data_IF_036724572246
#
_entry.id   IF_036724572246
#
_cell.length_a   1.000
_cell.length_b   1.000
_cell.length_c   1.000
_cell.angle_alpha   90.00
_cell.angle_beta   90.00
_cell.angle_gamma   90.00
#
_symmetry.space_group_name_H-M   'P 1'
#
loop_
_entity.id
_entity.type
_entity.pdbx_description
1 polymer ?
#
# COMPACT_ATOMS: atom_id res chain seq x y z
N UNK A 1 -7.22 6.50 -23.47
CA UNK A 1 -6.06 6.65 -22.46
C UNK A 1 -6.45 5.44 -21.96
N UNK A 2 -4.73 4.59 -21.47
CA UNK A 2 -4.51 3.66 -20.84
C UNK A 2 -5.08 3.15 -19.33
N UNK A 3 -6.06 2.44 -18.99
CA UNK A 3 -6.96 2.61 -17.60
C UNK A 3 -6.07 2.28 -16.90
N UNK A 4 -5.12 1.73 -16.93
CA UNK A 4 -3.99 1.19 -16.09
C UNK A 4 -2.88 2.09 -15.92
N UNK A 5 -2.63 2.54 -14.72
CA UNK A 5 -1.17 3.41 -13.93
C UNK A 5 -0.08 2.27 -12.84
N UNK A 6 0.78 3.13 -13.15
CA UNK A 6 1.84 2.25 -12.07
C UNK A 6 1.50 2.36 -10.31
N UNK A 7 1.99 1.57 -9.84
CA UNK A 7 2.45 1.47 -8.54
C UNK A 7 3.38 2.57 -7.99
N UNK A 8 3.94 2.94 -7.01
CA UNK A 8 4.42 3.94 -6.79
C UNK A 8 5.71 3.43 -5.49
N UNK A 9 5.69 2.29 -5.05
CA UNK A 9 5.74 1.69 -4.01
C UNK A 9 7.23 1.53 -4.22
N UNK A 10 7.38 1.10 -5.20
CA UNK A 10 9.07 0.58 -5.85
C UNK A 10 9.17 1.20 -6.98
N UNK A 11 11.27 1.95 -6.55
CA UNK A 11 11.56 2.76 -7.65
C UNK A 11 12.21 1.82 -8.49
N UNK A 12 11.40 1.16 -9.58
CA UNK A 12 11.72 0.33 -10.63
C UNK A 12 11.34 1.04 -12.11
N UNK A 13 12.33 1.80 -12.80
CA UNK A 13 12.30 2.28 -14.23
C UNK A 13 11.30 1.17 -15.14
N UNK A 14 10.66 0.00 -15.11
CA UNK A 14 9.68 -1.03 -15.61
C UNK A 14 8.66 -1.03 -14.69
N UNK A 15 7.63 -0.13 -14.89
CA UNK A 15 6.14 -0.63 -14.18
C UNK A 15 5.65 -1.94 -14.41
N UNK A 16 5.62 -3.01 -13.33
CA UNK A 16 5.32 -4.58 -14.00
C UNK A 16 4.24 -4.47 -12.54
N UNK A 17 3.54 -3.64 -11.63
CA UNK A 17 2.36 -3.75 -10.68
C UNK A 17 1.88 -2.35 -10.83
N UNK A 18 0.24 -2.51 -11.76
CA UNK A 18 -0.76 -1.78 -12.29
C UNK A 18 -1.84 -1.38 -11.62
N UNK A 19 -2.27 -1.08 -11.34
CA UNK A 19 -3.88 -0.09 -10.74
C UNK A 19 -4.85 0.22 -12.21
N UNK A 20 -5.35 -1.02 -12.19
CA UNK A 20 -6.61 -0.98 -13.04
C UNK A 20 -7.75 0.58 -12.57
N UNK A 21 -7.50 1.64 -12.96
CA UNK A 21 -8.41 2.80 -12.94
C UNK A 21 -9.79 2.51 -12.61
N UNK A 22 -10.40 1.44 -13.35
CA UNK A 22 -11.75 1.25 -13.93
C UNK A 22 -12.38 0.56 -12.60
N UNK A 23 -11.57 -0.10 -12.20
CA UNK A 23 -12.11 -0.91 -11.10
C UNK A 23 -12.91 -0.62 -9.98
N UNK A 24 -13.70 -0.86 -9.88
CA UNK A 24 -15.46 -0.81 -9.08
C UNK A 24 -14.88 0.37 -8.12
N UNK A 25 -15.49 1.23 -7.37
CA UNK A 25 -14.98 2.24 -6.38
C UNK A 25 -14.69 1.30 -5.07
N UNK A 26 -15.72 0.41 -4.73
CA UNK A 26 -15.76 -0.64 -3.42
C UNK A 26 -14.21 -1.41 -3.48
N UNK A 27 -14.17 -1.99 -4.24
CA UNK A 27 -13.44 -2.52 -4.89
C UNK A 27 -11.65 -1.73 -4.46
N UNK A 28 -11.49 -1.18 -4.89
CA UNK A 28 -10.04 0.26 -5.20
C UNK A 28 -10.03 0.65 -3.01
N UNK A 29 -11.22 0.54 -3.18
CA UNK A 29 -11.37 0.78 -1.59
C UNK A 29 -11.17 -0.39 -0.79
N UNK A 30 -11.70 -1.81 -1.05
CA UNK A 30 -11.29 -2.53 0.15
C UNK A 30 -9.77 -3.21 -0.31
N UNK A 31 -9.48 -3.21 -1.28
CA UNK A 31 -7.76 -3.24 -1.57
C UNK A 31 -6.71 -2.24 -0.86
N UNK A 32 -6.95 -1.21 -0.82
CA UNK A 32 -6.46 0.01 -0.21
C UNK A 32 -6.47 -0.43 1.41
N UNK A 33 -8.27 -0.09 1.89
CA UNK A 33 -8.04 -0.80 3.25
C UNK A 33 -7.19 -2.16 3.73
N UNK A 34 -7.23 -2.88 2.91
CA UNK A 34 -6.78 -4.36 3.26
C UNK A 34 -5.11 -4.52 3.47
N UNK A 35 -4.55 -3.36 2.78
CA UNK A 35 -3.03 -3.25 3.19
C UNK A 35 -2.89 -2.32 4.47
N UNK A 36 -3.44 -1.24 4.24
CA UNK A 36 -3.45 -0.56 5.69
C UNK A 36 -3.85 -1.46 6.52
N UNK A 37 -4.69 -2.23 6.88
CA UNK A 37 -5.14 -2.90 8.32
C UNK A 37 -3.93 -3.84 8.38
N UNK A 38 -3.19 -4.37 6.94
CA UNK A 38 -1.75 -5.33 7.28
C UNK A 38 -0.69 -4.53 8.02
N UNK A 39 -0.55 -3.22 7.23
CA UNK A 39 0.57 -2.65 8.28
C UNK A 39 0.04 -2.01 9.99
N UNK A 40 -0.99 -1.65 9.83
CA UNK A 40 -1.60 -1.97 11.26
C UNK A 40 -1.44 -2.40 12.07
N UNK A 41 -1.36 -4.42 11.99
CA UNK A 41 -1.22 -5.18 12.48
C UNK A 41 0.51 -5.57 12.36
N UNK A 42 1.12 -5.15 11.36
CA UNK A 42 2.38 -5.64 11.40
C UNK A 42 2.68 -4.63 12.20
N UNK A 43 2.63 -3.74 12.83
CA UNK A 43 3.36 -2.53 13.64
C UNK A 43 2.59 -2.68 14.69
N UNK A 44 1.35 -2.95 15.24
CA UNK A 44 1.31 -3.40 16.72
C UNK A 44 1.88 -4.92 17.12
N UNK A 45 2.22 -5.96 15.97
CA UNK A 45 2.87 -7.23 16.35
C UNK A 45 4.20 -6.53 16.88
N UNK A 46 4.98 -5.53 15.89
CA UNK A 46 6.61 -4.87 16.31
C UNK A 46 6.28 -3.82 17.83
N UNK A 47 5.41 -3.54 18.07
CA UNK A 47 4.94 -2.97 19.32
C UNK A 47 5.15 -3.43 20.58
N UNK A 48 4.09 -5.07 20.29
CA UNK A 48 4.30 -5.90 21.30
C UNK A 48 5.39 -7.10 21.46
N UNK A 49 6.49 -6.83 20.44
CA UNK A 49 7.56 -7.08 20.51
C UNK A 49 8.76 -6.60 21.70
N UNK A 50 8.87 -7.34 22.39
CA UNK A 50 10.46 -6.97 23.72
C UNK A 50 11.95 -6.69 22.25
N UNK A 51 11.94 -6.27 21.76
CA UNK A 51 13.03 -5.85 20.65
C UNK A 51 14.26 -6.24 21.47
N UNK A 52 14.60 -6.75 22.64
CA UNK A 52 15.80 -7.55 23.55
C UNK A 52 16.65 -8.15 22.43
N UNK A 53 16.27 -8.85 21.39
CA UNK A 53 16.97 -9.78 20.42
C UNK A 53 16.68 -9.71 19.02
N UNK A 54 16.00 -8.57 18.23
CA UNK A 54 15.94 -8.24 17.29
C UNK A 54 16.95 -7.75 16.13
N UNK A 55 17.41 -8.80 15.77
CA UNK A 55 18.24 -8.14 14.97
C UNK A 55 18.20 -7.18 13.93
N UNK A 56 18.65 -5.73 14.18
CA UNK A 56 18.44 -4.95 13.08
C UNK A 56 18.16 -4.88 11.86
N UNK A 57 18.72 -5.93 11.45
CA UNK A 57 18.11 -6.62 10.09
C UNK A 57 17.02 -6.46 9.96
N UNK A 58 16.16 -7.54 10.95
CA UNK A 58 15.15 -7.91 10.86
C UNK A 58 14.05 -6.63 11.12
N UNK A 59 14.24 -5.89 11.46
CA UNK A 59 13.03 -4.49 11.50
C UNK A 59 13.38 -3.63 10.48
N UNK A 60 14.49 -3.77 9.70
CA UNK A 60 14.43 -2.79 8.67
C UNK A 60 14.16 -3.37 7.34
N UNK A 61 13.54 -4.81 7.34
CA UNK A 61 12.91 -5.60 6.06
C UNK A 61 11.31 -5.51 6.66
N UNK A 62 11.01 -5.24 7.73
CA UNK A 62 10.05 -5.37 8.22
C UNK A 62 9.01 -4.04 7.85
N UNK A 63 9.70 -3.11 8.38
CA UNK A 63 9.71 -1.64 7.86
C UNK A 63 9.65 -1.10 6.91
N UNK A 64 10.65 -1.63 5.82
CA UNK A 64 10.64 -1.41 4.38
C UNK A 64 9.21 -2.05 3.51
N UNK A 65 8.96 -3.39 4.30
CA UNK A 65 7.77 -4.25 3.94
C UNK A 65 6.45 -3.20 4.29
N UNK A 66 6.81 -2.64 5.26
CA UNK A 66 5.23 -1.89 5.71
C UNK A 66 5.09 -0.41 4.74
N UNK A 67 6.55 0.02 4.81
CA UNK A 67 6.36 1.35 3.84
C UNK A 67 5.57 0.88 2.41
N UNK A 68 6.33 -0.27 1.71
CA UNK A 68 5.57 -0.63 0.24
C UNK A 68 4.55 -0.96 0.46
N UNK A 69 3.57 -1.82 1.36
CA UNK A 69 1.78 -2.36 1.30
C UNK A 69 1.42 -0.58 1.71
N UNK A 70 2.02 -0.06 2.71
CA UNK A 70 1.34 1.81 2.63
C UNK A 70 1.34 1.75 1.68
N UNK A 71 2.16 2.48 1.39
CA UNK A 71 2.21 3.26 -0.59
C UNK A 71 1.45 2.59 -1.54
N UNK A 72 1.21 1.19 -1.76
CA UNK A 72 0.43 0.41 -2.79
C UNK A 72 -1.25 1.34 -2.12
N UNK A 73 -1.52 1.46 -1.15
CA UNK A 73 -2.98 1.51 0.14
C UNK A 73 -3.06 3.01 -0.50
N UNK A 74 -1.68 3.99 -0.51
CA UNK A 74 -2.10 5.59 -0.91
C UNK A 74 -2.64 5.62 -2.41
N UNK A 75 -1.61 4.79 -3.47
CA UNK A 75 -2.19 5.00 -4.90
C UNK A 75 -3.19 4.23 -4.96
N UNK A 76 -4.40 3.29 -4.50
CA UNK A 76 -5.32 3.47 -4.77
C UNK A 76 -6.05 4.08 -4.50
N UNK A 77 -6.17 4.74 -2.95
CA UNK A 77 -7.09 5.53 -2.13
C UNK A 77 -6.80 7.04 -3.43
N UNK A 78 -5.38 7.39 -3.61
CA UNK A 78 -5.53 8.34 -4.62
C UNK A 78 -6.21 8.50 -6.17
N UNK A 79 -6.12 6.85 -6.47
CA UNK A 79 -7.19 6.62 -7.90
C UNK A 79 -8.28 6.82 -7.38
N UNK A 80 -9.16 5.59 -6.42
CA UNK A 80 -10.18 6.06 -5.90
C UNK A 80 -11.05 7.97 -5.46
N UNK A 81 -10.16 8.74 -5.07
CA UNK A 81 -10.19 9.60 -4.51
C UNK A 81 -10.57 11.06 -5.82
N UNK A 82 -9.29 10.50 -6.75
CA UNK A 82 -10.24 11.53 -8.06
C UNK A 82 -10.91 10.83 -8.72
N UNK A 83 -11.54 9.28 -8.33
CA UNK A 83 -12.87 9.24 -9.30
C UNK A 83 -14.11 9.77 -8.13
N UNK A 84 -14.02 10.19 -6.83
CA UNK A 84 -15.26 10.69 -6.59
C UNK A 84 -15.46 12.04 -6.75
N UNK A 85 -14.18 12.76 -6.73
CA UNK A 85 -14.12 13.96 -7.13
C UNK A 85 -14.82 14.52 -8.40
N UNK A 86 -14.45 13.53 -9.65
CA UNK A 86 -15.04 13.63 -11.31
C UNK A 86 -16.75 13.48 -10.66
N UNK A 87 -17.15 12.99 -10.06
CA UNK A 87 -18.48 12.49 -9.83
C UNK A 87 -19.50 13.54 -9.10
N UNK A 88 -18.71 14.93 -8.71
CA UNK A 88 -19.20 15.97 -7.61
C UNK A 88 -19.37 16.83 -8.70
#
# INVERSE_FOLDING_TARGET
MNPYIPLTAIDCLIPSLLIDTQSPPDVLHANAAARILAVTQALESLDRLELNDADSVDLKHLTHACAILLRDGCDLLDVLGRRLHVST
#
